data_IF_782458276016
#
_entry.id   IF_782458276016
#
_cell.length_a   1.000
_cell.length_b   1.000
_cell.length_c   1.000
_cell.angle_alpha   90.00
_cell.angle_beta   90.00
_cell.angle_gamma   90.00
#
_symmetry.space_group_name_H-M   'P 1'
#
loop_
_entity.id
_entity.type
_entity.pdbx_description
1 polymer ?
#
# COMPACT_ATOMS: atom_id res chain seq x y z
N UNK A 1 13.08 -27.74 6.14
CA UNK A 1 13.37 -26.64 5.45
C UNK A 1 12.81 -24.84 6.17
N UNK A 2 13.89 -24.22 6.25
CA UNK A 2 13.37 -22.88 6.92
C UNK A 2 12.76 -22.01 5.60
N UNK A 3 12.21 -21.10 6.16
CA UNK A 3 11.26 -20.23 5.98
C UNK A 3 11.73 -18.78 6.57
N UNK A 4 11.97 -17.43 5.74
CA UNK A 4 12.56 -16.23 6.74
C UNK A 4 11.62 -15.35 5.77
N UNK A 5 11.33 -14.05 6.54
CA UNK A 5 10.56 -13.18 6.17
C UNK A 5 11.89 -12.41 5.84
N UNK A 6 11.92 -11.88 4.63
CA UNK A 6 12.78 -10.65 4.31
C UNK A 6 12.57 -9.31 4.28
N UNK A 7 11.71 -9.15 3.87
CA UNK A 7 11.20 -7.80 3.88
C UNK A 7 9.46 -7.47 3.90
N UNK A 8 8.89 -6.55 4.26
CA UNK A 8 7.86 -6.28 4.04
C UNK A 8 7.27 -4.74 3.97
N UNK A 9 6.22 -4.63 3.40
CA UNK A 9 5.26 -3.77 2.91
C UNK A 9 3.69 -3.53 3.08
N UNK A 10 3.49 -2.02 3.79
CA UNK A 10 2.47 -1.80 4.39
C UNK A 10 1.57 -0.27 3.97
N UNK A 11 0.77 -0.50 3.62
CA UNK A 11 0.06 0.38 2.57
C UNK A 11 -1.78 0.53 4.17
N UNK A 12 -1.93 1.18 4.17
CA UNK A 12 -2.58 1.67 5.74
C UNK A 12 -3.75 2.92 5.34
N UNK A 13 -5.13 2.91 6.36
CA UNK A 13 -5.46 4.32 6.47
C UNK A 13 -4.31 5.16 7.89
N UNK A 14 -3.44 4.91 8.14
CA UNK A 14 -2.40 5.40 8.97
C UNK A 14 -1.06 5.51 8.80
N UNK A 15 -0.68 4.85 7.67
CA UNK A 15 0.45 5.51 6.39
C UNK A 15 0.52 4.37 5.36
N UNK A 16 1.92 5.32 4.72
CA UNK A 16 1.96 4.66 3.26
C UNK A 16 3.48 4.28 3.82
N UNK A 17 3.50 3.09 3.85
CA UNK A 17 5.13 2.15 4.37
C UNK A 17 4.97 1.55 5.72
N UNK A 18 5.88 0.94 6.13
CA UNK A 18 6.11 0.27 7.25
C UNK A 18 6.57 1.41 8.26
N UNK A 19 7.45 2.37 8.36
CA UNK A 19 7.88 3.30 9.12
C UNK A 19 6.70 4.63 9.55
N UNK A 20 6.06 4.93 8.36
CA UNK A 20 4.57 5.55 8.57
C UNK A 20 4.08 4.81 9.54
N UNK A 21 3.14 3.48 9.23
CA UNK A 21 2.12 2.91 9.98
C UNK A 21 3.27 2.71 11.30
N UNK A 22 4.49 2.14 11.86
CA UNK A 22 4.93 2.18 12.90
C UNK A 22 4.74 3.43 13.74
N UNK A 23 5.51 4.25 13.18
CA UNK A 23 5.17 5.89 13.95
C UNK A 23 3.52 6.42 14.38
N UNK A 24 2.76 6.01 13.30
CA UNK A 24 1.17 6.36 13.81
C UNK A 24 1.09 5.35 15.15
N UNK A 25 1.04 3.88 14.86
CA UNK A 25 0.75 3.19 15.93
C UNK A 25 1.63 3.39 17.65
N UNK A 26 2.87 4.02 17.30
CA UNK A 26 3.44 4.46 18.69
C UNK A 26 3.00 5.79 18.93
N UNK A 27 2.22 6.61 18.43
CA UNK A 27 1.41 7.89 18.83
C UNK A 27 -0.10 7.62 19.07
N UNK A 28 -0.44 6.41 18.68
CA UNK A 28 -1.47 6.21 19.23
C UNK A 28 -2.79 6.95 18.25
N UNK A 29 -2.45 7.04 16.95
CA UNK A 29 -2.95 7.42 15.78
C UNK A 29 -3.73 6.85 15.23
N UNK A 30 -5.10 6.91 14.64
CA UNK A 30 -5.99 6.05 14.13
C UNK A 30 -6.09 6.68 12.67
N UNK A 31 -6.14 6.46 11.43
CA UNK A 31 -6.97 6.41 10.38
C UNK A 31 -8.44 6.66 10.65
N UNK A 32 -9.22 6.61 11.18
CA UNK A 32 -10.95 6.86 11.27
C UNK A 32 -11.21 8.14 10.86
N UNK A 33 -11.74 8.48 10.00
CA UNK A 33 -12.82 9.62 9.58
C UNK A 33 -13.52 9.52 8.29
N UNK A 34 -13.93 10.67 8.01
CA UNK A 34 -15.04 10.72 7.10
C UNK A 34 -14.75 10.57 5.23
N UNK A 35 -15.67 9.72 4.59
CA UNK A 35 -14.75 8.81 2.96
C UNK A 35 -14.78 10.51 2.47
N UNK A 36 -13.63 10.96 1.42
CA UNK A 36 -13.26 11.71 0.94
C UNK A 36 -12.78 11.66 -0.38
N UNK A 37 -12.32 10.67 -0.38
CA UNK A 37 -12.03 10.26 -2.00
C UNK A 37 -12.98 9.82 -3.12
N UNK A 38 -14.10 9.44 -3.09
CA UNK A 38 -15.86 9.09 -3.46
C UNK A 38 -16.72 9.64 -2.64
N UNK A 39 -17.64 10.07 -3.69
CA UNK A 39 -19.02 10.70 -3.12
C UNK A 39 -19.49 9.35 -2.69
N UNK A 40 -20.45 9.50 -1.44
CA UNK A 40 -21.11 8.71 -1.09
C UNK A 40 -22.26 9.14 0.09
N UNK A 41 -23.69 9.27 0.27
CA UNK A 41 -24.57 9.14 0.92
C UNK A 41 -24.34 8.80 2.39
N UNK A 42 -23.27 7.36 2.57
CA UNK A 42 -23.13 6.50 3.81
C UNK A 42 -22.48 7.59 4.99
N UNK A 43 -22.42 7.96 5.81
CA UNK A 43 -21.85 8.19 7.01
C UNK A 43 -21.40 7.69 7.99
N UNK A 44 -20.84 6.71 7.83
CA UNK A 44 -19.90 5.76 8.67
C UNK A 44 -18.36 6.39 8.56
N UNK A 45 -17.80 6.39 9.98
CA UNK A 45 -16.32 6.09 10.24
C UNK A 45 -15.42 5.10 9.33
N UNK A 46 -14.96 5.29 8.41
CA UNK A 46 -13.58 4.88 7.49
C UNK A 46 -12.55 5.13 8.33
N UNK A 47 -11.46 3.94 7.02
CA UNK A 47 -9.98 4.12 7.50
C UNK A 47 -9.59 4.24 6.02
N UNK A 48 -8.98 5.47 4.99
CA UNK A 48 -8.81 5.60 3.94
C UNK A 48 -7.39 5.85 3.79
N UNK A 49 -6.63 4.98 3.10
CA UNK A 49 -5.63 5.84 2.45
C UNK A 49 -6.11 7.14 1.47
N UNK A 50 -4.76 8.34 2.18
CA UNK A 50 -5.46 9.43 1.31
C UNK A 50 -4.93 9.74 0.49
N UNK A 51 -4.66 8.72 -0.59
CA UNK A 51 -3.89 9.09 -1.50
C UNK A 51 -5.03 9.29 -2.93
N UNK A 52 -5.15 9.81 -3.83
CA UNK A 52 -6.35 9.44 -4.96
C UNK A 52 -5.70 8.44 -5.61
N UNK A 53 -6.10 7.62 -6.44
CA UNK A 53 -5.35 6.63 -7.44
C UNK A 53 -4.40 7.52 -8.45
N UNK A 54 -4.88 8.43 -8.73
CA UNK A 54 -3.59 9.20 -9.79
C UNK A 54 -2.68 9.33 -9.14
N UNK A 55 -2.48 9.84 -7.55
CA UNK A 55 -1.35 10.15 -7.41
C UNK A 55 -0.92 8.57 -6.62
N UNK A 56 -1.57 7.65 -6.16
CA UNK A 56 -1.23 6.16 -6.49
C UNK A 56 -0.22 5.88 -7.64
N UNK A 57 -0.87 6.01 -8.77
CA UNK A 57 -0.49 5.84 -9.57
C UNK A 57 1.19 6.59 -10.44
N UNK A 58 1.20 8.08 -9.71
CA UNK A 58 2.34 8.69 -9.78
C UNK A 58 3.39 7.79 -8.83
N UNK A 59 2.70 7.39 -7.70
CA UNK A 59 4.18 6.75 -6.87
C UNK A 59 5.07 5.87 -7.79
N UNK A 60 3.54 5.29 -8.25
CA UNK A 60 4.46 3.83 -8.56
C UNK A 60 5.00 4.01 -10.02
N UNK A 61 4.89 5.07 -10.93
CA UNK A 61 5.73 5.65 -11.91
C UNK A 61 4.91 5.07 -12.78
N UNK A 62 3.30 4.64 -13.13
CA UNK A 62 2.21 4.05 -13.68
C UNK A 62 2.04 5.41 -14.68
N UNK A 63 1.28 4.88 -15.89
CA UNK A 63 0.85 5.66 -17.16
C UNK A 63 -0.46 5.89 -16.55
N UNK A 64 -0.79 7.34 -16.54
CA UNK A 64 -1.91 7.88 -15.70
C UNK A 64 -3.33 7.69 -16.63
N UNK A 65 -3.20 7.37 -18.22
CA UNK A 65 -4.09 7.08 -18.90
C UNK A 65 -4.42 5.67 -19.00
N UNK A 66 -3.73 4.63 -18.05
CA UNK A 66 -3.96 3.44 -18.03
C UNK A 66 -4.78 3.32 -16.71
N UNK A 67 -6.23 2.91 -16.54
CA UNK A 67 -7.02 2.23 -15.37
C UNK A 67 -6.14 0.98 -14.80
N UNK A 68 -6.58 1.59 -13.96
CA UNK A 68 -6.03 0.11 -12.11
C UNK A 68 -7.03 0.33 -11.43
N UNK A 69 -7.52 -0.96 -10.59
CA UNK A 69 -8.24 -0.76 -10.07
C UNK A 69 -7.38 -0.62 -8.38
N UNK A 70 -8.25 0.23 -7.78
CA UNK A 70 -7.69 1.02 -6.10
C UNK A 70 -6.83 -0.31 -5.39
N UNK A 71 -7.52 -1.59 -5.20
CA UNK A 71 -6.69 -2.74 -4.66
C UNK A 71 -5.46 -3.15 -4.82
N UNK A 72 -5.37 -3.09 -6.68
CA UNK A 72 -4.08 -3.07 -7.74
C UNK A 72 -3.46 -2.19 -6.99
N UNK A 73 -3.35 -1.46 -7.07
CA UNK A 73 -2.27 0.33 -6.78
C UNK A 73 -2.07 0.04 -5.31
N UNK A 74 -2.77 -0.35 -4.67
CA UNK A 74 -2.27 -0.41 -2.78
C UNK A 74 -1.21 -1.86 -2.72
N UNK A 75 -2.34 -2.87 -3.49
CA UNK A 75 -0.97 -4.03 -3.40
C UNK A 75 -0.05 -4.15 -4.23
N UNK A 76 0.53 -3.27 -5.28
CA UNK A 76 1.28 -2.89 -5.86
C UNK A 76 2.56 -2.26 -5.40
N UNK A 77 1.81 -0.94 -4.05
CA UNK A 77 2.61 -0.13 -3.37
C UNK A 77 3.50 -0.85 -2.47
N UNK A 78 2.76 -1.58 -1.54
CA UNK A 78 3.03 -2.58 -0.77
C UNK A 78 4.30 -3.72 -1.09
N UNK A 79 3.78 -4.27 -2.20
CA UNK A 79 4.81 -5.17 -3.01
C UNK A 79 6.08 -5.00 -3.27
N UNK A 80 5.76 -3.41 -3.51
CA UNK A 80 7.24 -2.70 -4.32
C UNK A 80 8.01 -2.96 -2.88
N UNK A 81 7.70 -2.14 -1.81
CA UNK A 81 8.02 -1.58 -0.83
C UNK A 81 9.04 -3.15 0.13
N UNK A 82 8.49 -4.22 -0.23
CA UNK A 82 8.61 -5.79 0.85
C UNK A 82 10.16 -6.03 -0.47
N UNK A 83 9.99 -5.64 -1.46
CA UNK A 83 10.97 -6.40 -2.75
C UNK A 83 12.32 -5.21 -2.33
N UNK A 84 11.94 -4.03 -2.15
CA UNK A 84 13.03 -3.17 -2.10
C UNK A 84 13.54 -3.62 -0.55
N UNK A 85 13.01 -3.45 0.49
CA UNK A 85 12.98 -4.36 2.00
C UNK A 85 13.92 -5.01 1.83
N UNK A 86 13.79 -6.27 1.11
CA UNK A 86 14.09 -7.32 1.21
C UNK A 86 15.59 -7.27 -0.20
N UNK A 87 15.53 -6.84 -0.80
CA UNK A 87 16.49 -6.59 -1.91
C UNK A 87 16.73 -7.25 -2.61
N UNK A 88 15.51 -7.66 -3.02
CA UNK A 88 15.43 -8.81 -4.22
C UNK A 88 16.21 -8.42 -5.66
N UNK A 89 16.38 -9.15 -6.38
CA UNK A 89 16.47 -8.76 -7.64
C UNK A 89 15.67 -9.33 -8.59
N UNK A 90 14.90 -9.01 -8.89
CA UNK A 90 13.74 -10.09 -10.02
C UNK A 90 14.11 -10.44 -10.62
N UNK A 91 15.30 -9.85 -11.16
CA UNK A 91 15.30 -10.29 -12.80
C UNK A 91 16.71 -11.84 -12.53
N UNK A 92 17.30 -12.17 -11.74
CA UNK A 92 17.82 -12.95 -11.36
C UNK A 92 17.14 -14.10 -10.60
N UNK A 93 16.49 -14.01 -9.81
CA UNK A 93 15.75 -15.08 -9.15
C UNK A 93 14.39 -15.26 -9.67
N UNK A 94 13.81 -16.78 -8.86
CA UNK A 94 13.12 -17.52 -9.24
C UNK A 94 11.57 -16.82 -8.62
N UNK A 95 11.03 -15.65 -8.55
CA UNK A 95 9.78 -15.56 -7.48
C UNK A 95 8.43 -15.67 -8.06
N UNK A 96 7.39 -15.83 -6.94
CA UNK A 96 6.39 -16.07 -7.20
C UNK A 96 5.57 -14.82 -6.47
N UNK A 97 4.55 -14.89 -7.12
CA UNK A 97 2.65 -13.66 -6.29
C UNK A 97 2.15 -14.24 -5.87
N UNK A 98 1.99 -14.52 -4.67
CA UNK A 98 0.25 -15.07 -3.76
C UNK A 98 -0.34 -14.08 -3.27
N UNK A 99 -1.50 -13.60 -3.42
CA UNK A 99 -2.69 -12.83 -3.26
C UNK A 99 -3.87 -13.27 -2.88
N UNK A 100 -4.92 -12.91 -2.32
CA UNK A 100 -6.00 -13.28 -1.83
C UNK A 100 -6.77 -12.11 -1.88
#
# INVERSE_FOLDING_TARGET
>A
MKIYVTGLGVVSGIGLGVAENIASLRKHQHGMGKVTLFPTELDVPVSEVKYSNEELKRLLSLDIQKTFSRTALLGMLAAREAVDDARLDLNTLRVGLISS
#
